data_IF_532793888606
#
_entry.id   IF_532793888606
#
_cell.length_a   1.000
_cell.length_b   1.000
_cell.length_c   1.000
_cell.angle_alpha   90.00
_cell.angle_beta   90.00
_cell.angle_gamma   90.00
#
_symmetry.space_group_name_H-M   'P 1'
#
loop_
_entity.id
_entity.type
_entity.pdbx_description
1 polymer ?
#
# COMPACT_ATOMS: atom_id res chain seq x y z
N UNK A 1 -10.13 21.84 22.48
CA UNK A 1 -10.31 20.21 22.98
C UNK A 1 -9.72 19.45 21.82
N UNK A 2 -9.01 18.81 21.68
CA UNK A 2 -8.87 17.86 20.36
C UNK A 2 -8.94 16.96 20.84
N UNK A 3 -9.19 16.29 19.63
CA UNK A 3 -10.04 14.73 19.25
C UNK A 3 -8.90 14.17 18.94
N UNK A 4 -8.78 13.15 19.51
CA UNK A 4 -7.93 12.10 19.20
C UNK A 4 -8.59 11.14 17.83
N UNK A 5 -7.27 10.89 16.83
CA UNK A 5 -7.05 10.68 15.65
C UNK A 5 -7.99 9.03 15.70
N UNK A 6 -8.63 8.49 14.88
CA UNK A 6 -9.31 7.50 14.64
C UNK A 6 -8.52 6.23 14.70
N UNK A 7 -8.84 5.10 14.93
CA UNK A 7 -7.82 4.11 14.11
C UNK A 7 -7.98 4.21 12.90
N UNK A 8 -8.11 3.77 11.96
CA UNK A 8 -8.74 4.11 10.66
C UNK A 8 -7.65 5.42 10.44
N UNK A 9 -7.91 6.08 10.96
CA UNK A 9 -6.80 7.85 10.65
C UNK A 9 -5.43 7.06 11.37
N UNK A 10 -5.33 6.65 11.96
CA UNK A 10 -3.78 6.19 13.00
C UNK A 10 -2.96 5.53 11.94
N UNK A 11 -3.90 4.36 11.06
CA UNK A 11 -3.57 3.17 10.75
C UNK A 11 -3.00 3.93 9.05
N UNK A 12 -3.54 4.93 8.75
CA UNK A 12 -3.25 5.50 6.96
C UNK A 12 -1.89 6.55 6.94
N UNK A 13 -1.72 7.46 8.43
CA UNK A 13 -0.71 7.95 9.24
C UNK A 13 0.59 7.24 9.17
N UNK A 14 0.19 5.84 9.89
CA UNK A 14 1.51 4.84 9.50
C UNK A 14 2.06 3.95 8.06
N UNK A 15 0.87 4.12 7.35
CA UNK A 15 0.97 3.72 5.95
C UNK A 15 2.16 4.74 5.17
N UNK A 16 1.37 6.13 5.54
CA UNK A 16 1.84 7.06 4.94
C UNK A 16 3.79 7.38 5.05
N UNK A 17 3.86 7.20 6.73
CA UNK A 17 5.34 7.16 6.95
C UNK A 17 5.86 6.22 6.55
N UNK A 18 5.81 4.78 6.75
CA UNK A 18 6.43 4.12 5.91
C UNK A 18 6.82 4.03 4.63
N UNK A 19 5.67 4.28 3.79
CA UNK A 19 6.42 5.04 2.47
C UNK A 19 6.94 5.70 1.92
N UNK A 20 6.79 6.76 3.46
CA UNK A 20 8.13 8.03 2.76
C UNK A 20 9.31 7.75 3.52
N UNK A 21 9.02 6.58 4.45
CA UNK A 21 10.73 6.32 4.47
C UNK A 21 11.39 5.23 3.53
N UNK A 22 10.93 4.80 2.60
CA UNK A 22 11.09 3.85 2.10
C UNK A 22 11.50 4.38 0.86
N UNK A 23 12.63 3.08 0.30
CA UNK A 23 13.91 3.82 -1.19
C UNK A 23 13.08 3.80 -2.01
N UNK A 24 11.66 3.39 -1.80
CA UNK A 24 11.01 3.70 -3.44
C UNK A 24 9.66 4.58 -3.34
N UNK A 25 10.28 5.49 -2.16
CA UNK A 25 8.80 6.26 -2.16
C UNK A 25 8.49 6.54 -3.40
N UNK A 26 9.19 7.03 -4.45
CA UNK A 26 8.89 8.00 -5.97
C UNK A 26 7.63 6.72 -6.54
N UNK A 27 8.31 5.43 -6.44
CA UNK A 27 7.34 4.67 -7.27
C UNK A 27 6.12 4.25 -6.63
N UNK A 28 5.99 4.43 -5.10
CA UNK A 28 5.36 4.12 -4.34
C UNK A 28 3.98 5.53 -4.30
N UNK A 29 4.32 6.40 -5.07
CA UNK A 29 3.27 7.34 -5.60
C UNK A 29 2.39 7.34 -5.97
N UNK A 30 2.55 5.93 -7.16
CA UNK A 30 1.65 5.83 -7.82
C UNK A 30 0.48 4.84 -7.16
N UNK A 31 0.47 4.89 -5.89
CA UNK A 31 0.03 3.99 -5.18
C UNK A 31 -1.18 4.50 -4.32
N UNK A 32 -2.34 3.86 -4.22
CA UNK A 32 -2.87 5.16 -3.18
C UNK A 32 -3.77 3.94 -2.22
N UNK A 33 -4.20 4.19 -0.84
CA UNK A 33 -4.46 3.06 -0.02
C UNK A 33 -6.00 4.15 0.56
N UNK A 34 -6.74 2.35 1.16
CA UNK A 34 -7.58 3.20 1.71
C UNK A 34 -8.06 2.14 3.32
N UNK A 35 -8.61 2.84 3.98
CA UNK A 35 -8.65 1.87 5.77
C UNK A 35 -9.85 2.03 5.64
N UNK A 36 -11.00 0.93 5.82
CA UNK A 36 -11.87 0.94 6.80
C UNK A 36 -12.03 -0.47 7.88
N UNK A 37 -12.35 0.22 9.49
CA UNK A 37 -12.47 -1.04 10.20
C UNK A 37 -11.38 -1.89 10.47
N UNK A 38 -10.14 -1.03 9.71
CA UNK A 38 -8.95 -2.20 10.40
C UNK A 38 -8.29 -2.80 8.98
N UNK A 39 -9.18 -2.63 8.38
CA UNK A 39 -9.18 -3.74 6.36
C UNK A 39 -8.45 -2.40 5.34
N UNK A 40 -6.97 -2.54 5.45
CA UNK A 40 -6.65 -1.93 4.28
C UNK A 40 -6.42 -2.10 3.04
N UNK A 41 -7.05 -1.26 1.81
CA UNK A 41 -7.02 -2.10 0.58
C UNK A 41 -5.95 -0.90 0.21
N UNK A 42 -4.66 -1.70 -0.91
CA UNK A 42 -4.22 -0.69 -1.67
C UNK A 42 -4.58 -1.02 -3.21
N UNK A 43 -4.17 0.28 -3.66
CA UNK A 43 -4.30 0.27 -5.26
C UNK A 43 -3.54 0.95 -5.78
N UNK A 44 -3.87 0.97 -6.96
CA UNK A 44 -2.59 1.36 -8.24
C UNK A 44 -1.66 0.69 -8.98
N UNK A 45 -0.70 1.25 -9.74
CA UNK A 45 0.34 0.35 -9.98
C UNK A 45 1.74 0.41 -9.67
N UNK A 46 2.42 -0.02 -9.60
CA UNK A 46 3.87 -0.46 -9.39
C UNK A 46 4.35 -1.07 -11.37
N UNK A 47 6.14 -0.28 -11.13
CA UNK A 47 6.24 -1.24 -12.14
C UNK A 47 6.91 -2.72 -12.26
N UNK A 48 6.76 -3.57 -11.18
CA UNK A 48 7.63 -4.78 -11.11
C UNK A 48 6.50 -5.47 -10.08
N UNK A 49 6.57 -6.54 -10.24
CA UNK A 49 5.92 -7.59 -8.90
C UNK A 49 7.08 -7.90 -8.26
N UNK A 50 8.19 -7.64 -8.11
CA UNK A 50 8.84 -7.16 -6.95
C UNK A 50 8.46 -6.47 -6.28
N UNK A 51 8.05 -5.04 -6.87
CA UNK A 51 7.97 -4.12 -5.53
C UNK A 51 6.37 -3.81 -4.97
N UNK A 52 5.04 -4.86 -5.65
CA UNK A 52 4.25 -4.89 -5.22
C UNK A 52 4.47 -5.81 -3.56
N UNK A 53 5.45 -6.79 -3.84
CA UNK A 53 5.42 -7.75 -2.64
C UNK A 53 6.38 -6.62 -1.70
N UNK A 54 7.52 -5.91 -2.28
CA UNK A 54 7.73 -4.98 -1.13
C UNK A 54 6.83 -4.06 -0.24
N UNK A 55 5.68 -3.41 -0.97
CA UNK A 55 5.00 -2.43 -0.29
C UNK A 55 4.26 -3.45 0.52
N UNK A 56 3.47 -4.82 0.11
CA UNK A 56 3.21 -5.13 0.95
C UNK A 56 3.53 -5.98 2.41
N UNK A 57 4.96 -6.28 1.94
CA UNK A 57 5.80 -6.58 3.52
C UNK A 57 6.57 -5.21 4.06
N UNK A 58 6.55 -4.05 3.39
CA UNK A 58 6.50 -2.89 4.14
C UNK A 58 5.10 -2.49 4.92
N UNK A 59 4.11 -2.92 4.57
CA UNK A 59 2.96 -2.42 5.45
C UNK A 59 2.61 -3.53 6.41
N UNK A 60 3.22 -4.33 6.46
CA UNK A 60 3.17 -5.63 6.93
C UNK A 60 3.01 -5.35 8.03
N UNK A 61 2.14 -5.75 9.80
CA UNK A 61 2.46 -5.78 11.15
C UNK A 61 2.23 -4.14 11.47
N UNK A 62 1.51 -3.89 10.84
CA UNK A 62 0.82 -2.43 11.23
C UNK A 62 -0.35 -2.68 12.26
N UNK A 63 0.08 -1.90 13.37
CA UNK A 63 -1.01 -2.11 14.54
C UNK A 63 -2.00 -1.67 14.11
N UNK A 64 -3.34 -2.44 14.57
CA UNK A 64 -4.28 -2.30 14.08
C UNK A 64 -5.32 -2.35 12.90
N UNK A 65 -4.26 -3.13 12.22
CA UNK A 65 -4.87 -3.52 10.64
C UNK A 65 -5.11 -5.11 10.92
N UNK A 66 -5.98 -5.30 10.74
CA UNK A 66 -6.64 -6.84 10.22
C UNK A 66 -6.04 -7.47 9.42
N UNK A 67 -6.42 -6.67 8.18
CA UNK A 67 -6.45 -7.10 7.33
C UNK A 67 -5.94 -6.45 5.61
N UNK A 68 -4.66 -7.42 4.70
CA UNK A 68 -4.36 -6.44 3.76
C UNK A 68 -4.46 -6.95 2.78
N UNK A 69 -5.53 -6.16 1.91
CA UNK A 69 -5.71 -6.42 0.52
C UNK A 69 -4.54 -5.79 -0.80
N UNK A 70 -3.94 -6.04 -1.21
CA UNK A 70 -2.97 -5.74 -1.95
C UNK A 70 -3.68 -5.75 -3.62
N UNK A 71 -4.22 -4.88 -4.00
CA UNK A 71 -5.11 -4.63 -5.17
C UNK A 71 -4.22 -3.38 -6.35
N UNK A 72 -3.27 -3.50 -6.25
CA UNK A 72 -1.54 -3.01 -6.72
C UNK A 72 -2.12 -3.57 -8.07
N UNK A 73 -1.86 -3.03 -9.57
CA UNK A 73 -1.49 -4.06 -10.72
C UNK A 73 -0.44 -3.77 -10.88
N UNK A 74 0.59 -4.82 -11.41
CA UNK A 74 1.87 -4.43 -11.83
C UNK A 74 1.85 -4.05 -13.48
N UNK A 75 2.20 -3.18 -13.71
CA UNK A 75 2.52 -2.85 -15.34
C UNK A 75 3.66 -2.42 -15.79
N UNK A 76 4.54 -2.80 -16.59
CA UNK A 76 6.14 -2.81 -16.87
C UNK A 76 5.80 -2.08 -17.52
N UNK A 77 7.39 -1.55 -18.24
CA UNK A 77 7.12 -0.64 -19.32
C UNK A 77 7.03 -1.49 -20.98
N UNK A 78 6.86 -3.07 -21.07
CA UNK A 78 6.19 -3.98 -22.09
C UNK A 78 4.86 -3.59 -22.11
N UNK A 79 3.77 -3.02 -20.88
CA UNK A 79 3.12 -3.12 -20.76
C UNK A 79 2.10 -4.12 -19.77
N UNK A 80 1.38 -5.12 -20.18
CA UNK A 80 0.09 -5.78 -19.07
C UNK A 80 1.83 -6.61 -18.50
N UNK A 81 1.52 -6.82 -17.15
CA UNK A 81 2.44 -7.94 -16.70
C UNK A 81 1.95 -9.48 -17.13
N UNK A 82 2.74 -9.90 -17.06
CA UNK A 82 2.50 -12.04 -17.48
C UNK A 82 1.72 -12.15 -16.67
N UNK A 83 1.63 -12.00 -15.13
CA UNK A 83 0.72 -12.53 -14.15
C UNK A 83 -0.57 -12.11 -14.43
N UNK A 84 -0.94 -11.30 -14.95
CA UNK A 84 -2.49 -10.92 -15.50
C UNK A 84 -2.55 -11.52 -16.76
N UNK A 85 -1.83 -12.75 -16.86
CA UNK A 85 -2.56 -13.55 -18.00
C UNK A 85 -2.74 -14.91 -17.62
N UNK A 86 -2.71 -14.99 -16.31
CA UNK A 86 -3.20 -16.09 -15.99
C UNK A 86 -4.71 -16.15 -15.00
#
# INVERSE_FOLDING_TARGET
MEMEPTTDERIHETVRQRIDGCSYKLIFGNVTWHCNDGHLTLRGCVPTFYLKQVLQELLHGIERVKLITNSVDVISSTGISSERLR
#
